data_IF_000615986222
#
_entry.id   IF_000615986222
#
_cell.length_a   1.000
_cell.length_b   1.000
_cell.length_c   1.000
_cell.angle_alpha   90.00
_cell.angle_beta   90.00
_cell.angle_gamma   90.00
#
_symmetry.space_group_name_H-M   'P 1'
#
loop_
_entity.id
_entity.type
_entity.pdbx_description
1 polymer ?
#
# COMPACT_ATOMS: atom_id res chain seq x y z
N UNK A 1 -3.10 -16.78 5.96
CA UNK A 1 -1.77 -15.61 6.08
C UNK A 1 -1.23 -15.62 7.51
N UNK A 2 0.36 -16.21 7.62
CA UNK A 2 0.67 -16.05 8.83
C UNK A 2 2.12 -15.32 8.67
N UNK A 3 2.44 -14.61 9.74
CA UNK A 3 3.62 -13.78 9.70
C UNK A 3 4.88 -14.89 11.11
N UNK A 4 5.93 -14.75 10.29
CA UNK A 4 6.81 -15.82 11.45
C UNK A 4 7.98 -14.93 11.86
N UNK A 5 8.82 -14.36 12.69
CA UNK A 5 9.57 -13.98 13.31
C UNK A 5 10.38 -14.52 14.33
N UNK A 6 11.30 -15.67 13.79
CA UNK A 6 12.01 -16.79 14.84
C UNK A 6 12.76 -15.84 15.96
N UNK A 7 13.36 -15.20 15.86
CA UNK A 7 14.94 -14.37 16.45
C UNK A 7 13.89 -14.54 18.34
N UNK A 8 12.35 -13.89 17.85
CA UNK A 8 11.65 -13.97 19.15
C UNK A 8 10.43 -14.68 19.45
N UNK A 9 10.50 -16.04 18.66
CA UNK A 9 9.48 -16.64 18.33
C UNK A 9 8.13 -16.41 17.87
N UNK A 10 7.77 -15.42 17.29
CA UNK A 10 6.83 -14.65 16.88
C UNK A 10 5.83 -15.06 16.04
N UNK A 11 4.55 -15.67 15.76
CA UNK A 11 4.17 -16.38 14.68
C UNK A 11 3.24 -15.66 15.22
N UNK A 12 2.35 -14.75 14.16
CA UNK A 12 1.24 -14.50 14.16
C UNK A 12 0.33 -14.83 12.43
N UNK A 13 -0.89 -15.12 13.46
CA UNK A 13 -1.79 -16.10 12.13
C UNK A 13 -2.94 -15.08 11.82
N UNK A 14 -2.57 -14.08 10.80
CA UNK A 14 -3.81 -13.59 10.54
C UNK A 14 -5.26 -14.09 10.00
N UNK A 15 -6.17 -13.25 10.89
CA UNK A 15 -7.45 -14.04 10.69
C UNK A 15 -8.40 -13.01 10.04
N UNK A 16 -9.64 -13.29 9.54
CA UNK A 16 -10.33 -12.27 8.63
C UNK A 16 -11.26 -11.99 9.52
N UNK A 17 -11.56 -10.47 9.77
CA UNK A 17 -12.23 -9.64 10.37
C UNK A 17 -11.79 -9.61 11.50
N UNK A 18 -10.43 -9.43 12.15
CA UNK A 18 -9.63 -9.24 13.25
C UNK A 18 -8.62 -8.31 12.76
N UNK A 19 -8.20 -7.80 13.65
CA UNK A 19 -7.16 -6.99 13.73
C UNK A 19 -5.34 -7.85 14.41
N UNK A 20 -4.29 -7.95 13.88
CA UNK A 20 -3.27 -8.15 14.56
C UNK A 20 -2.95 -7.54 15.31
N UNK A 21 -2.25 -7.38 16.47
CA UNK A 21 -1.14 -6.22 17.16
C UNK A 21 -0.53 -7.29 17.86
N UNK A 22 1.10 -6.60 17.43
CA UNK A 22 2.37 -6.83 17.77
C UNK A 22 2.57 -6.13 18.78
N UNK A 23 2.91 -6.43 20.39
CA UNK A 23 3.60 -5.34 21.23
C UNK A 23 3.98 -5.73 21.13
N UNK A 24 5.96 -4.44 20.81
CA UNK A 24 7.01 -4.42 21.77
C UNK A 24 7.51 -4.24 22.41
N UNK A 25 7.55 -4.74 24.26
CA UNK A 25 7.61 -3.38 25.30
C UNK A 25 8.56 -2.85 25.49
N UNK A 26 9.76 -3.62 24.86
CA UNK A 26 11.62 -3.11 24.75
C UNK A 26 11.91 -2.25 23.78
N UNK A 27 12.48 -1.31 23.50
CA UNK A 27 12.83 -0.27 22.91
C UNK A 27 13.39 -0.75 21.68
N UNK A 28 14.49 -1.44 22.34
CA UNK A 28 15.60 -2.30 21.21
C UNK A 28 14.72 -3.36 20.85
N UNK A 29 13.66 -4.22 21.29
CA UNK A 29 13.14 -5.11 20.49
C UNK A 29 12.17 -4.18 19.31
N UNK A 30 11.81 -3.27 19.78
CA UNK A 30 10.89 -2.59 19.16
C UNK A 30 11.62 -2.11 17.42
N UNK A 31 12.70 -1.33 18.05
CA UNK A 31 13.70 -0.68 16.41
C UNK A 31 14.05 -1.86 16.07
N UNK A 32 14.03 -3.20 16.63
CA UNK A 32 15.28 -4.03 15.63
C UNK A 32 13.83 -4.65 14.56
N UNK A 33 12.63 -5.17 15.17
CA UNK A 33 11.70 -5.11 14.39
C UNK A 33 11.35 -4.39 12.92
N UNK A 34 11.16 -2.97 13.42
CA UNK A 34 10.64 -2.14 12.72
C UNK A 34 11.85 -2.30 11.66
N UNK A 35 13.21 -1.69 12.36
CA UNK A 35 14.25 -2.08 11.15
C UNK A 35 14.35 -3.05 10.23
N UNK A 36 14.04 -4.06 10.65
CA UNK A 36 14.45 -5.33 9.77
C UNK A 36 12.92 -5.74 8.82
N UNK A 37 11.68 -5.37 9.17
CA UNK A 37 10.94 -5.35 8.66
C UNK A 37 10.46 -4.19 7.44
N UNK A 38 10.91 -3.05 7.74
CA UNK A 38 11.32 -1.81 6.50
C UNK A 38 12.49 -2.01 5.83
N UNK A 39 13.57 -2.95 6.28
CA UNK A 39 14.64 -3.28 5.32
C UNK A 39 13.93 -4.66 3.92
N UNK A 40 12.73 -5.15 4.41
CA UNK A 40 12.41 -6.31 3.51
C UNK A 40 11.56 -5.51 2.73
N UNK A 41 10.47 -4.63 3.34
CA UNK A 41 9.81 -3.80 2.45
C UNK A 41 10.86 -3.04 1.12
N UNK A 42 11.45 -2.74 1.73
CA UNK A 42 12.62 -2.02 0.53
C UNK A 42 13.18 -3.44 -0.45
N UNK A 43 12.62 -4.65 -0.19
CA UNK A 43 13.19 -5.72 -1.21
C UNK A 43 14.80 -5.95 -0.66
N UNK A 44 15.34 -5.70 0.62
CA UNK A 44 16.34 -6.45 0.96
C UNK A 44 16.13 -7.93 1.48
N UNK A 45 17.09 -8.66 1.97
CA UNK A 45 16.89 -10.25 2.74
C UNK A 45 16.20 -9.83 3.99
N UNK A 46 15.71 -10.45 4.68
CA UNK A 46 15.70 -10.70 6.61
C UNK A 46 15.21 -11.23 6.60
N UNK A 47 14.71 -11.82 8.03
CA UNK A 47 14.43 -12.68 8.70
C UNK A 47 12.93 -12.91 9.06
N UNK A 48 11.82 -12.03 8.69
CA UNK A 48 10.67 -12.23 8.83
C UNK A 48 9.96 -12.80 7.68
N UNK A 49 9.09 -13.99 7.90
CA UNK A 49 9.01 -14.83 6.52
C UNK A 49 6.94 -14.39 6.92
N UNK A 50 6.89 -13.87 6.03
CA UNK A 50 5.68 -13.66 5.26
C UNK A 50 4.70 -14.85 4.43
N UNK A 51 3.90 -15.40 4.97
CA UNK A 51 3.21 -16.95 3.93
C UNK A 51 1.69 -17.24 4.43
N UNK A 52 1.28 -17.51 3.35
CA UNK A 52 -0.07 -18.36 3.34
C UNK A 52 -0.07 -19.55 2.54
N UNK A 53 -0.71 -20.01 1.33
CA UNK A 53 0.00 -21.23 1.38
C UNK A 53 1.17 -21.65 0.31
N UNK A 54 1.73 -20.43 0.01
CA UNK A 54 3.61 -20.27 -0.20
C UNK A 54 3.75 -19.15 0.67
N UNK A 55 5.34 -18.58 0.47
CA UNK A 55 5.68 -17.32 0.66
C UNK A 55 5.33 -16.05 -0.03
N UNK A 56 5.05 -15.18 0.53
CA UNK A 56 4.55 -13.78 0.08
C UNK A 56 5.94 -12.71 0.33
N UNK A 57 5.92 -11.94 -0.53
CA UNK A 57 6.93 -11.03 -0.71
C UNK A 57 6.56 -9.65 -0.19
N UNK A 58 7.44 -9.49 0.54
CA UNK A 58 6.85 -8.21 1.81
C UNK A 58 6.96 -7.39 0.89
N UNK A 59 8.23 -6.90 -0.15
CA UNK A 59 8.01 -5.80 -0.86
C UNK A 59 6.99 -5.75 -1.74
N UNK A 60 6.39 -6.57 -2.47
CA UNK A 60 5.20 -6.72 -3.58
C UNK A 60 4.07 -6.73 -3.09
N UNK A 61 4.02 -6.90 -1.87
CA UNK A 61 2.28 -7.30 -1.45
C UNK A 61 1.46 -6.48 -0.59
N UNK A 62 2.79 -6.39 0.70
CA UNK A 62 2.65 -5.18 2.11
C UNK A 62 2.43 -4.03 1.46
N UNK A 63 2.06 -3.40 2.11
CA UNK A 63 1.95 -1.62 2.76
C UNK A 63 2.36 -1.52 3.87
N UNK A 64 3.27 -0.77 4.06
CA UNK A 64 3.91 -0.14 5.59
C UNK A 64 3.74 1.44 5.19
N UNK A 65 2.95 1.35 6.74
CA UNK A 65 2.81 3.18 7.15
C UNK A 65 3.15 3.22 8.05
N UNK A 66 4.37 4.01 8.04
CA UNK A 66 4.86 4.63 9.35
C UNK A 66 4.68 5.61 10.08
N UNK A 67 4.52 6.59 9.20
CA UNK A 67 4.17 8.00 9.29
C UNK A 67 2.57 8.41 8.35
N UNK A 68 1.59 8.02 9.18
CA UNK A 68 -0.26 8.05 8.84
C UNK A 68 0.06 9.76 8.48
N UNK A 69 0.82 10.87 8.73
CA UNK A 69 0.30 12.48 8.60
C UNK A 69 0.89 12.38 7.00
N UNK A 70 1.47 11.99 6.68
CA UNK A 70 2.65 11.61 5.05
C UNK A 70 1.82 10.88 4.07
N UNK A 71 0.69 10.32 4.80
CA UNK A 71 0.11 9.82 3.64
C UNK A 71 0.04 10.63 2.41
N UNK A 72 0.08 9.84 1.29
CA UNK A 72 -0.01 10.18 0.06
C UNK A 72 -0.80 8.77 -1.08
N UNK A 73 -2.23 9.48 -1.27
CA UNK A 73 -3.45 8.72 -2.27
C UNK A 73 -2.49 8.86 -3.27
N UNK A 74 -1.86 9.70 -3.96
CA UNK A 74 -1.20 9.42 -5.35
C UNK A 74 0.11 9.33 -5.26
N UNK A 75 0.44 8.20 -4.36
CA UNK A 75 2.02 7.91 -4.39
C UNK A 75 2.16 7.23 -5.38
N UNK A 76 3.32 6.71 -5.61
CA UNK A 76 4.09 6.54 -7.35
C UNK A 76 3.68 4.83 -7.84
N UNK A 77 3.26 4.01 -6.35
CA UNK A 77 2.67 2.87 -6.64
C UNK A 77 1.00 2.70 -7.04
N UNK A 78 0.21 3.67 -6.27
CA UNK A 78 -0.68 3.58 -6.69
C UNK A 78 -0.94 4.54 -8.39
N UNK A 79 -0.28 5.39 -8.87
CA UNK A 79 -0.08 5.86 -9.80
C UNK A 79 0.32 4.89 -10.85
N UNK A 80 1.06 4.50 -10.78
CA UNK A 80 1.55 3.50 -11.56
C UNK A 80 0.57 2.56 -11.87
N UNK A 81 -0.16 1.85 -11.51
CA UNK A 81 -0.86 0.86 -11.09
C UNK A 81 -2.19 0.95 -11.54
N UNK A 82 -2.90 2.70 -11.52
CA UNK A 82 -3.88 3.68 -11.93
C UNK A 82 -3.39 3.26 -13.38
N UNK A 83 -2.23 3.53 -13.71
CA UNK A 83 -2.21 4.07 -15.33
C UNK A 83 -2.17 2.28 -16.11
N UNK A 84 -1.54 1.58 -15.34
CA UNK A 84 -1.47 0.16 -15.99
C UNK A 84 -2.95 -0.41 -16.28
N UNK A 85 -3.95 0.23 -15.62
CA UNK A 85 -5.40 -0.36 -15.31
C UNK A 85 -5.94 0.85 -16.55
N UNK A 86 -5.61 1.37 -16.93
CA UNK A 86 -6.31 2.97 -17.86
C UNK A 86 -5.72 2.63 -18.84
N UNK A 87 -4.45 1.76 -18.86
CA UNK A 87 -4.13 1.69 -20.48
C UNK A 87 -4.30 0.21 -20.78
N UNK A 88 -4.92 -0.81 -20.11
CA UNK A 88 -5.66 -2.04 -20.29
C UNK A 88 -7.05 -1.39 -20.66
N UNK A 89 -7.93 -0.66 -20.00
CA UNK A 89 -9.26 -0.57 -20.64
C UNK A 89 -9.09 0.12 -21.56
N UNK A 90 -7.95 0.70 -21.99
CA UNK A 90 -8.10 1.64 -23.36
C UNK A 90 -7.33 0.57 -24.46
N UNK A 91 -7.37 -0.44 -24.17
CA UNK A 91 -6.65 -1.60 -25.45
C UNK A 91 -8.03 -2.15 -25.74
N UNK A 92 -9.16 -1.96 -24.70
CA UNK A 92 -10.24 -2.49 -25.29
C UNK A 92 -10.48 -1.51 -26.81
N UNK A 93 -10.54 -0.62 -26.93
CA UNK A 93 -11.18 0.39 -27.98
C UNK A 93 -9.94 0.57 -28.71
N UNK A 94 -9.01 -0.48 -29.35
CA UNK A 94 -7.89 -0.37 -30.02
C UNK A 94 -8.40 0.95 -31.66
N UNK A 95 -9.85 0.56 -31.71
CA UNK A 95 -10.06 1.87 -33.18
C UNK A 95 -10.20 3.13 -32.82
N UNK A 96 -10.27 3.44 -31.71
CA UNK A 96 -10.75 4.76 -31.44
C UNK A 96 -9.16 5.33 -31.02
N UNK A 97 -8.58 4.73 -30.04
CA UNK A 97 -7.20 4.87 -29.79
C UNK A 97 -6.44 4.82 -31.05
N UNK A 98 -6.39 4.20 -32.24
CA UNK A 98 -6.06 4.63 -33.27
C UNK A 98 -6.11 5.46 -33.88
N UNK A 99 -7.33 5.89 -34.50
CA UNK A 99 -8.18 7.00 -34.74
C UNK A 99 -7.41 8.66 -34.21
N UNK A 100 -7.57 8.61 -32.49
CA UNK A 100 -6.97 9.81 -32.03
C UNK A 100 -5.40 9.82 -32.50
N UNK A 101 -4.56 8.76 -32.14
CA UNK A 101 -3.07 8.41 -32.65
C UNK A 101 -2.93 9.54 -34.04
N UNK A 102 -3.75 8.91 -34.70
CA UNK A 102 -3.75 9.60 -36.41
C UNK A 102 -3.25 10.84 -36.28
N UNK A 103 -4.64 11.37 -35.88
CA UNK A 103 -4.80 13.26 -36.23
C UNK A 103 -4.05 13.57 -35.15
N UNK A 104 -3.09 12.91 -34.38
CA UNK A 104 -1.67 13.37 -33.75
C UNK A 104 -0.81 13.88 -34.32
N UNK A 105 -0.52 12.06 -34.90
CA UNK A 105 0.44 12.05 -35.60
C UNK A 105 0.63 12.97 -36.97
N UNK A 106 -0.66 12.97 -37.88
CA UNK A 106 -1.01 14.06 -38.90
C UNK A 106 -0.35 15.05 -38.56
N UNK A 107 -1.16 16.03 -37.85
CA UNK A 107 -0.93 17.31 -37.22
C UNK A 107 0.99 17.62 -37.19
N UNK A 108 1.71 16.70 -36.16
CA UNK A 108 3.38 16.67 -35.80
C UNK A 108 4.07 16.19 -37.37
N UNK A 109 3.47 15.45 -38.45
CA UNK A 109 4.17 15.81 -39.38
C UNK A 109 4.29 16.98 -40.49
N UNK A 110 3.14 17.38 -40.27
CA UNK A 110 3.30 18.77 -40.75
C UNK A 110 3.48 19.93 -40.37
N UNK A 111 4.21 19.91 -38.92
CA UNK A 111 4.78 20.43 -38.13
C UNK A 111 6.45 19.96 -38.60
N UNK A 112 6.83 19.40 -38.93
CA UNK A 112 8.36 18.48 -38.78
C UNK A 112 8.13 19.07 -40.38
N UNK A 113 7.38 19.02 -41.52
CA UNK A 113 7.66 19.42 -42.64
C UNK A 113 7.42 21.02 -42.75
N UNK A 114 6.96 21.47 -41.86
CA UNK A 114 7.37 22.75 -42.09
C UNK A 114 8.51 23.44 -41.12
N UNK A 115 9.05 22.58 -40.81
CA UNK A 115 10.70 23.02 -40.06
C UNK A 115 11.58 23.52 -40.92
N UNK A 116 12.38 23.99 -40.45
CA UNK A 116 13.72 24.34 -41.30
C UNK A 116 15.01 23.57 -40.68
N UNK A 117 14.34 22.33 -40.31
CA UNK A 117 15.46 21.39 -39.63
C UNK A 117 15.31 20.15 -40.52
N UNK A 118 16.46 19.78 -40.67
CA UNK A 118 16.91 18.61 -42.21
C UNK A 118 15.98 17.19 -41.43
N UNK A 119 17.00 16.94 -39.89
CA UNK A 119 16.97 15.72 -39.61
C UNK A 119 15.88 15.38 -38.04
N UNK A 120 15.01 16.20 -38.32
CA UNK A 120 14.18 15.86 -37.34
C UNK A 120 13.31 14.02 -37.46
N UNK A 121 12.99 13.94 -36.97
CA UNK A 121 12.09 12.37 -36.78
C UNK A 121 11.25 12.67 -35.38
N UNK A 122 10.15 11.85 -36.06
CA UNK A 122 8.58 11.65 -35.61
C UNK A 122 8.67 9.99 -35.19
N UNK A 123 8.06 10.12 -34.21
CA UNK A 123 8.02 8.09 -33.41
C UNK A 123 6.54 8.04 -33.30
N UNK A 124 5.59 7.33 -34.55
CA UNK A 124 4.28 7.62 -34.42
C UNK A 124 3.50 6.95 -33.72
N UNK A 125 3.97 5.89 -32.57
CA UNK A 125 3.04 5.52 -31.81
C UNK A 125 3.96 5.91 -30.27
N UNK A 126 2.86 6.55 -29.47
CA UNK A 126 3.63 7.37 -28.13
C UNK A 126 3.37 5.85 -27.17
N UNK A 127 3.67 6.35 -26.21
CA UNK A 127 3.25 5.34 -24.96
C UNK A 127 1.91 6.12 -24.36
N UNK A 128 1.17 5.23 -23.66
CA UNK A 128 -0.14 6.19 -24.00
C UNK A 128 -0.37 6.15 -22.51
N UNK A 129 0.54 5.79 -21.95
CA UNK A 129 1.03 6.10 -20.27
C UNK A 129 1.30 7.57 -20.12
N UNK A 130 2.55 8.04 -21.14
CA UNK A 130 2.37 9.77 -20.61
C UNK A 130 1.09 10.49 -21.60
N UNK A 131 0.41 9.58 -22.18
CA UNK A 131 -1.11 10.84 -21.95
C UNK A 131 -1.29 10.81 -20.58
N UNK A 132 -1.79 10.09 -19.99
CA UNK A 132 -2.00 9.97 -18.61
C UNK A 132 -1.29 11.08 -17.67
N UNK A 133 -0.28 10.71 -17.91
CA UNK A 133 0.59 11.67 -17.09
C UNK A 133 1.00 13.14 -17.48
N UNK A 134 0.66 13.54 -19.23
CA UNK A 134 0.48 15.03 -19.45
C UNK A 134 -0.91 15.34 -18.98
N UNK A 135 -1.78 14.70 -18.94
CA UNK A 135 -2.88 15.44 -18.41
C UNK A 135 -3.24 15.27 -16.77
N UNK A 136 -2.31 14.88 -16.07
CA UNK A 136 -2.03 14.35 -14.78
C UNK A 136 -3.33 14.15 -14.01
N UNK A 137 -3.98 12.66 -14.96
CA UNK A 137 -5.05 11.87 -14.26
C UNK A 137 -4.58 11.15 -12.71
N UNK A 138 -5.35 11.47 -11.55
CA UNK A 138 -5.11 11.07 -10.23
C UNK A 138 -6.18 10.90 -9.84
N UNK A 139 -6.21 10.37 -8.53
CA UNK A 139 -7.48 10.27 -8.03
C UNK A 139 -7.85 11.57 -6.95
N UNK A 140 -8.79 11.81 -7.11
CA UNK A 140 -9.14 13.31 -6.08
C UNK A 140 -10.00 13.11 -5.44
N UNK A 141 -9.99 12.96 -4.05
CA UNK A 141 -10.45 13.14 -3.18
C UNK A 141 -10.25 14.13 -1.79
N UNK A 142 -11.38 14.55 -1.59
CA UNK A 142 -11.18 15.38 -0.52
C UNK A 142 -11.67 15.11 0.85
N UNK A 143 -10.36 15.21 1.74
CA UNK A 143 -10.55 14.46 2.98
C UNK A 143 -10.52 15.58 4.39
N UNK A 144 -10.73 15.70 5.39
CA UNK A 144 -10.55 16.92 6.25
C UNK A 144 -10.13 16.23 7.81
N UNK A 145 -10.11 15.43 7.76
CA UNK A 145 -9.30 14.87 8.71
C UNK A 145 -8.27 13.91 8.58
N UNK A 146 -7.21 13.50 9.63
CA UNK A 146 -6.42 12.50 9.21
C UNK A 146 -6.53 11.07 9.41
N UNK A 147 -7.67 10.85 9.92
CA UNK A 147 -8.62 9.29 9.70
C UNK A 147 -9.10 9.08 8.23
N UNK A 148 -10.07 10.63 7.85
CA UNK A 148 -10.55 10.48 6.61
C UNK A 148 -9.49 9.75 5.69
N UNK A 149 -8.37 10.49 5.45
CA UNK A 149 -7.21 10.73 4.50
C UNK A 149 -6.63 9.23 4.77
N UNK A 150 -6.18 8.65 5.76
CA UNK A 150 -6.33 7.07 6.19
C UNK A 150 -6.93 5.80 5.54
N UNK A 151 -8.30 6.54 5.55
CA UNK A 151 -9.49 5.22 5.24
C UNK A 151 -9.65 5.51 3.64
N UNK A 152 -9.51 6.45 3.00
CA UNK A 152 -9.78 7.06 1.40
C UNK A 152 -8.15 6.57 0.82
N UNK A 153 -7.29 6.38 1.41
CA UNK A 153 -6.19 5.72 1.29
C UNK A 153 -6.31 4.63 1.32
N UNK A 154 -6.90 3.53 1.87
CA UNK A 154 -6.92 2.14 2.46
C UNK A 154 -7.71 1.74 1.55
N UNK A 155 -9.13 2.46 1.38
CA UNK A 155 -10.00 2.02 0.03
C UNK A 155 -9.44 2.20 -1.10
N UNK A 156 -8.21 3.38 -1.61
CA UNK A 156 -7.86 2.93 -3.06
C UNK A 156 -6.52 1.94 -3.07
N UNK A 157 -5.99 1.64 -1.95
CA UNK A 157 -4.73 0.67 -2.29
C UNK A 157 -5.67 -0.68 -2.13
N UNK A 158 -7.09 -1.04 -1.55
CA UNK A 158 -7.15 -2.28 -1.69
C UNK A 158 -8.20 -2.56 -2.63
N UNK A 159 -8.27 -1.96 -3.92
CA UNK A 159 -9.09 -1.25 -4.79
C UNK A 159 -7.92 -1.83 -6.02
N UNK A 160 -7.25 -0.71 -6.27
CA UNK A 160 -5.71 -0.51 -7.48
C UNK A 160 -4.85 -1.64 -6.84
N UNK A 161 -4.51 -1.78 -5.64
CA UNK A 161 -3.38 -2.36 -5.88
C UNK A 161 -3.68 -3.88 -4.95
N UNK A 162 -4.67 -3.85 -5.01
CA UNK A 162 -5.00 -5.55 -4.45
C UNK A 162 -4.26 -6.23 -3.30
N UNK A 163 -3.69 -5.51 -2.37
CA UNK A 163 -2.87 -5.42 -1.73
C UNK A 163 -3.51 -6.45 -0.44
N UNK A 164 -3.14 -7.12 0.25
CA UNK A 164 -3.89 -8.36 1.02
C UNK A 164 -3.31 -7.79 2.85
N UNK A 165 -1.96 -7.08 2.92
CA UNK A 165 -1.69 -6.83 4.26
C UNK A 165 -1.29 -5.05 3.93
N UNK A 166 -1.83 -4.70 5.28
CA UNK A 166 -1.48 -3.46 5.89
C UNK A 166 -0.91 -3.34 7.08
N UNK A 167 0.56 -3.39 6.84
CA UNK A 167 1.21 -2.61 8.72
C UNK A 167 1.54 -1.59 8.60
N UNK A 168 0.89 -1.08 9.82
CA UNK A 168 1.09 0.40 10.62
C UNK A 168 2.12 0.15 11.79
N UNK A 169 2.95 1.18 11.83
CA UNK A 169 3.31 1.37 13.69
C UNK A 169 2.94 2.56 13.85
N UNK A 170 2.69 1.91 15.68
CA UNK A 170 2.02 2.97 16.27
C UNK A 170 0.78 3.84 15.33
N UNK A 171 -0.03 3.13 15.51
CA UNK A 171 -1.29 3.90 14.72
C UNK A 171 -2.48 4.77 15.69
N UNK A 172 -1.87 3.83 16.50
CA UNK A 172 -3.08 3.90 17.71
C UNK A 172 -3.07 5.40 18.61
N UNK A 173 -1.46 5.98 18.51
CA UNK A 173 -0.88 6.90 19.02
C UNK A 173 -1.59 8.28 18.66
N UNK A 174 -2.19 8.15 17.36
CA UNK A 174 -2.53 9.17 16.05
C UNK A 174 -4.34 9.49 16.30
N UNK A 175 -5.20 8.41 17.06
CA UNK A 175 -6.19 8.79 16.86
C UNK A 175 -7.22 7.88 18.29
N UNK A 176 -8.79 8.33 18.58
CA UNK A 176 -9.19 8.33 19.71
C UNK A 176 -9.70 6.61 19.54
N UNK A 177 -10.23 5.72 20.40
CA UNK A 177 -10.93 4.62 20.47
C UNK A 177 -12.13 4.85 19.85
N UNK A 178 -12.65 5.59 20.07
CA UNK A 178 -13.91 6.22 18.61
C UNK A 178 -13.56 5.85 17.61
N UNK A 179 -12.22 6.29 16.91
CA UNK A 179 -11.78 6.11 15.38
C UNK A 179 -11.35 5.09 15.50
N UNK A 180 -10.51 4.40 16.13
CA UNK A 180 -10.32 2.87 16.34
C UNK A 180 -11.10 2.09 15.90
N UNK A 181 -11.98 2.23 16.63
CA UNK A 181 -13.55 1.10 16.47
C UNK A 181 -13.83 1.51 14.92
N UNK A 182 -13.94 2.35 14.25
CA UNK A 182 -14.15 2.76 12.97
C UNK A 182 -13.50 2.28 12.19
N UNK A 183 -12.15 2.30 12.31
CA UNK A 183 -10.87 1.71 11.64
C UNK A 183 -11.09 0.16 11.90
N UNK A 184 -11.60 -0.39 12.88
CA UNK A 184 -11.87 -1.93 12.71
C UNK A 184 -13.31 -2.27 11.70
N UNK A 185 -14.36 -1.37 11.44
CA UNK A 185 -15.32 -1.56 10.76
C UNK A 185 -14.80 -1.33 9.57
N UNK A 186 -13.87 -0.71 9.19
CA UNK A 186 -13.32 -0.31 7.79
C UNK A 186 -12.84 -1.64 7.09
N UNK A 187 -11.58 -1.80 7.77
CA UNK A 187 -11.01 -3.28 8.02
C UNK A 187 -11.91 -4.36 7.48
N UNK A 188 -12.77 -4.31 8.51
CA UNK A 188 -14.17 -5.21 8.16
C UNK A 188 -14.43 -5.43 6.61
N UNK A 189 -15.43 -4.50 6.17
CA UNK A 189 -15.56 -4.33 5.45
C UNK A 189 -14.50 -3.92 4.04
N UNK A 190 -13.58 -3.62 4.05
CA UNK A 190 -12.50 -3.70 3.11
C UNK A 190 -12.00 -5.17 2.48
N UNK A 191 -12.10 -6.35 3.61
CA UNK A 191 -11.73 -7.59 3.70
C UNK A 191 -9.69 -7.36 3.65
N UNK A 192 -9.78 -6.66 4.12
CA UNK A 192 -8.26 -6.51 4.15
C UNK A 192 -7.23 -7.06 6.00
N UNK A 193 -6.62 -7.74 5.73
CA UNK A 193 -5.88 -7.94 6.67
C UNK A 193 -4.79 -6.86 7.46
N UNK A 194 -4.71 -6.63 8.55
CA UNK A 194 -3.97 -5.50 9.29
C UNK A 194 -2.98 -6.07 10.10
N UNK A 195 -1.86 -5.67 10.66
CA UNK A 195 -1.02 -5.62 11.37
C UNK A 195 -0.35 -4.34 12.01
N UNK A 196 -0.97 -4.37 13.28
CA UNK A 196 -0.58 -3.09 13.75
C UNK A 196 0.81 -3.28 15.10
N UNK A 197 1.98 -2.46 14.67
CA UNK A 197 3.40 -2.88 15.49
C UNK A 197 2.73 -1.71 16.28
N UNK A 198 3.04 -2.03 17.61
CA UNK A 198 2.80 -0.57 18.89
C UNK A 198 3.76 -1.00 19.84
N UNK A 199 4.46 -0.40 20.62
CA UNK A 199 4.87 -0.19 21.87
C UNK A 199 4.42 -0.52 23.35
N UNK A 200 3.16 0.12 23.00
CA UNK A 200 2.07 -0.22 24.06
C UNK A 200 1.51 -1.03 24.00
N UNK A 201 0.92 -1.46 25.23
CA UNK A 201 -0.25 -2.39 25.30
C UNK A 201 -1.41 -1.72 25.03
N UNK A 202 -2.64 -1.80 23.46
CA UNK A 202 -4.12 -1.21 23.21
C UNK A 202 -4.74 -2.05 24.40
N UNK A 203 -6.02 -0.68 24.80
CA UNK A 203 -7.27 -1.41 25.73
C UNK A 203 -7.94 -2.87 24.74
N UNK A 204 -7.71 -3.74 25.72
CA UNK A 204 -8.02 -4.69 24.72
C UNK A 204 -9.80 -4.94 24.50
N UNK A 205 -9.61 -5.43 23.28
CA UNK A 205 -11.14 -5.65 22.52
C UNK A 205 -11.50 -6.59 21.59
N UNK A 206 -12.54 -7.25 21.41
CA UNK A 206 -13.04 -8.51 20.98
C UNK A 206 -12.76 -8.68 20.21
N UNK A 207 -12.45 -7.96 18.85
CA UNK A 207 -11.78 -7.81 17.49
C UNK A 207 -10.40 -7.99 17.13
N UNK A 208 -9.61 -7.83 18.31
CA UNK A 208 -8.33 -7.45 18.13
C UNK A 208 -7.97 -9.02 18.77
N UNK A 209 -6.24 -9.34 17.88
CA UNK A 209 -5.29 -10.67 18.51
C UNK A 209 -3.88 -9.96 19.01
N UNK A 210 -3.59 -10.04 20.07
CA UNK A 210 -2.96 -9.50 20.66
C UNK A 210 -1.38 -10.31 21.00
N UNK A 211 -0.43 -9.84 20.46
CA UNK A 211 0.66 -10.53 20.99
C UNK A 211 1.93 -9.77 21.41
N UNK A 212 2.16 -10.56 22.42
CA UNK A 212 3.50 -9.43 23.34
C UNK A 212 4.60 -9.84 23.34
N UNK A 213 5.27 -8.95 22.97
CA UNK A 213 7.10 -9.62 23.59
C UNK A 213 7.32 -8.44 24.73
N UNK A 214 7.12 -9.61 25.88
CA UNK A 214 7.42 -8.55 26.87
C UNK A 214 8.86 -7.58 27.49
N UNK A 215 9.09 -7.21 28.35
CA UNK A 215 10.75 -7.02 28.89
C UNK A 215 11.44 -7.92 29.31
N UNK A 216 10.87 -9.24 29.75
CA UNK A 216 11.69 -10.44 29.58
C UNK A 216 11.75 -11.30 28.35
N UNK A 217 11.22 -10.50 27.09
CA UNK A 217 11.60 -11.53 26.24
C UNK A 217 10.45 -12.59 26.03
N UNK A 218 9.10 -12.50 27.06
CA UNK A 218 8.17 -13.78 26.86
C UNK A 218 7.21 -13.23 25.72
N UNK A 219 6.85 -14.09 24.86
CA UNK A 219 5.75 -14.06 24.07
C UNK A 219 4.15 -14.21 24.99
N UNK A 220 3.84 -13.42 25.11
CA UNK A 220 2.28 -13.38 25.71
C UNK A 220 0.96 -13.57 24.52
N UNK A 221 0.91 -14.28 24.31
CA UNK A 221 -1.03 -14.48 23.38
C UNK A 221 -2.38 -14.25 24.37
N UNK A 222 -2.85 -13.03 23.62
CA UNK A 222 -3.87 -12.94 23.88
C UNK A 222 -4.79 -13.00 22.69
N UNK A 223 -5.28 -13.66 22.08
CA UNK A 223 -6.31 -14.81 21.41
C UNK A 223 -7.53 -14.79 21.46
N UNK A 224 -8.66 -14.62 20.80
CA UNK A 224 -10.01 -15.09 21.24
C UNK A 224 -10.87 -15.51 20.02
#
# INVERSE_FOLDING_TARGET
MKLVYYEYGIKINFRENRIQTLVLERPKVFAEFVQTFFQQFQGKDGAIILSDQDEINIHKEVELIMDPINIDINNKRVIGQLYNELHNIANESLEEKFKINSEIVNYLDQLVWKSSYENLQLIPIPKWENLFKLYEIKIDVETTSLFEKLIEYLKVCSSILKLRLYVFVNLRQYFEEAEMQEFINWVKRLKIHVLLIESVEPVYNADTDVYIIDQDYCLIEKIY
#
